data_IF_853041923386
#
_entry.id   IF_853041923386
#
_cell.length_a   1.000
_cell.length_b   1.000
_cell.length_c   1.000
_cell.angle_alpha   90.00
_cell.angle_beta   90.00
_cell.angle_gamma   90.00
#
_symmetry.space_group_name_H-M   'P 1'
#
loop_
_entity.id
_entity.type
_entity.pdbx_description
1 polymer ?
#
# COMPACT_ATOMS: atom_id res chain seq x y z
N UNK A 1 57.20 -17.71 2.43
CA UNK A 1 57.83 -17.02 1.55
C UNK A 1 56.52 -16.11 1.33
N UNK A 2 56.54 -14.87 2.05
CA UNK A 2 55.51 -14.08 2.66
C UNK A 2 55.38 -12.59 1.06
N UNK A 3 54.79 -12.99 0.42
CA UNK A 3 54.82 -12.31 -1.32
C UNK A 3 55.14 -11.09 -0.94
N UNK A 4 55.81 -10.32 -0.43
CA UNK A 4 56.03 -8.43 0.01
C UNK A 4 55.67 -7.81 -1.67
N UNK A 5 54.69 -8.29 -2.35
CA UNK A 5 53.94 -7.43 -3.34
C UNK A 5 52.84 -6.58 -2.78
N UNK A 6 53.43 -5.15 -3.34
CA UNK A 6 52.72 -3.83 -2.60
C UNK A 6 51.46 -3.81 -3.15
N UNK A 7 51.14 -4.15 -4.38
CA UNK A 7 50.06 -4.71 -5.59
C UNK A 7 49.04 -5.33 -4.45
N UNK A 8 49.65 -6.12 -4.53
CA UNK A 8 48.39 -7.02 -3.63
C UNK A 8 47.99 -6.99 -2.00
N UNK A 9 48.50 -5.82 -1.54
CA UNK A 9 48.30 -5.07 -0.51
C UNK A 9 47.37 -4.01 -0.58
N UNK A 10 47.77 -3.43 -1.72
CA UNK A 10 46.75 -2.37 -2.09
C UNK A 10 45.35 -2.61 -2.67
N UNK A 11 45.38 -3.84 -3.58
CA UNK A 11 44.25 -4.56 -4.10
C UNK A 11 43.22 -4.86 -2.84
N UNK A 12 44.26 -5.98 -1.64
CA UNK A 12 43.31 -5.81 -0.52
C UNK A 12 42.33 -5.28 0.44
N UNK A 13 43.05 -3.74 0.38
CA UNK A 13 42.89 -3.11 1.17
C UNK A 13 41.98 -1.99 0.50
N UNK A 14 41.85 -2.03 -1.31
CA UNK A 14 40.30 -1.38 -1.80
C UNK A 14 39.15 -2.23 -1.94
N UNK A 15 39.42 -3.60 -1.64
CA UNK A 15 38.50 -5.27 -1.57
C UNK A 15 37.51 -4.95 0.26
N UNK A 16 38.26 -4.41 0.88
CA UNK A 16 38.19 -4.33 2.17
C UNK A 16 37.37 -2.76 2.63
N UNK A 17 37.69 -1.90 1.56
CA UNK A 17 36.78 -0.74 1.40
C UNK A 17 35.76 -0.68 1.30
N UNK A 18 35.31 -1.34 -0.20
CA UNK A 18 33.70 -1.57 -0.76
C UNK A 18 33.54 -3.02 -0.20
N UNK A 19 33.98 -3.60 0.51
CA UNK A 19 33.22 -4.38 1.15
C UNK A 19 32.32 -3.86 2.18
N UNK A 20 33.51 -2.96 3.21
CA UNK A 20 32.62 -1.99 4.22
C UNK A 20 31.85 -1.02 3.74
N UNK A 21 32.03 -0.36 2.52
CA UNK A 21 30.66 0.18 2.08
C UNK A 21 29.67 -0.45 1.97
N UNK A 22 29.88 -1.34 1.29
CA UNK A 22 28.38 -2.57 0.95
C UNK A 22 27.51 -2.77 2.11
N UNK A 23 28.27 -3.25 3.48
CA UNK A 23 28.32 -3.50 4.41
C UNK A 23 27.12 -1.72 5.59
N UNK A 24 27.55 -0.89 5.03
CA UNK A 24 27.31 0.33 5.48
C UNK A 24 25.57 0.54 4.84
N UNK A 25 25.74 0.45 3.19
CA UNK A 25 25.04 0.29 2.43
C UNK A 25 23.21 -0.49 2.53
N UNK A 26 23.62 -1.92 3.23
CA UNK A 26 22.82 -2.87 3.44
C UNK A 26 22.02 -2.17 4.78
N UNK A 27 22.96 -1.76 6.06
CA UNK A 27 22.47 -1.34 7.63
C UNK A 27 21.49 -0.89 7.19
N UNK A 28 22.19 0.52 6.17
CA UNK A 28 20.94 1.74 5.86
C UNK A 28 19.55 1.59 5.21
N UNK A 29 20.09 0.31 4.13
CA UNK A 29 18.74 0.27 3.21
C UNK A 29 17.80 -0.71 4.40
N UNK A 30 18.41 -1.59 5.33
CA UNK A 30 17.56 -2.46 5.88
C UNK A 30 17.02 -1.20 7.40
N UNK A 31 17.39 -0.26 7.67
CA UNK A 31 16.47 0.55 8.98
C UNK A 31 15.76 1.26 7.79
N UNK A 32 15.86 1.79 6.68
CA UNK A 32 14.72 1.98 5.52
C UNK A 32 13.54 1.43 4.97
N UNK A 33 13.93 0.06 4.92
CA UNK A 33 12.74 -0.84 5.06
C UNK A 33 11.81 -1.08 5.91
N UNK A 34 12.29 -1.22 7.27
CA UNK A 34 11.45 -1.53 8.46
C UNK A 34 10.84 -0.23 8.85
N UNK A 35 11.33 0.90 8.49
CA UNK A 35 10.85 2.52 9.18
C UNK A 35 9.53 2.69 8.08
N UNK A 36 9.77 1.70 6.71
CA UNK A 36 8.84 2.11 5.70
C UNK A 36 7.40 1.31 5.46
N UNK A 37 7.62 0.20 5.97
CA UNK A 37 7.02 -1.15 5.73
C UNK A 37 6.47 -1.68 6.90
N UNK A 38 6.67 -1.53 7.65
CA UNK A 38 6.25 -2.05 9.18
C UNK A 38 5.62 -1.78 9.80
N UNK A 39 4.45 -1.96 10.28
CA UNK A 39 3.22 -0.54 10.69
C UNK A 39 3.20 -1.49 12.20
N UNK A 40 3.19 -0.87 13.47
CA UNK A 40 3.17 -1.57 14.55
C UNK A 40 1.55 -1.94 14.96
N UNK A 41 0.73 -2.64 14.86
CA UNK A 41 -0.71 -2.49 15.18
C UNK A 41 -1.59 -2.87 16.69
N UNK A 42 -0.22 -3.14 17.50
CA UNK A 42 -0.33 -3.33 18.88
C UNK A 42 -0.03 -5.02 19.36
N UNK A 43 -0.87 -5.89 18.81
CA UNK A 43 -0.60 -7.33 19.57
C UNK A 43 0.30 -7.76 18.16
N UNK A 44 0.25 -6.98 16.98
CA UNK A 44 1.02 -7.71 15.35
C UNK A 44 1.75 -6.40 14.92
N UNK A 45 2.64 -6.88 13.50
CA UNK A 45 2.90 -5.75 13.08
C UNK A 45 2.47 -6.41 11.10
N UNK A 46 1.39 -5.54 10.89
CA UNK A 46 1.71 -5.16 9.43
C UNK A 46 2.65 -5.07 8.57
N UNK A 47 3.11 -5.61 7.34
CA UNK A 47 3.64 -5.15 6.53
C UNK A 47 3.18 -4.88 5.22
N UNK A 48 3.31 -3.70 5.03
CA UNK A 48 2.76 -3.10 3.42
C UNK A 48 3.92 -3.50 1.97
N UNK A 49 3.57 -2.87 0.92
CA UNK A 49 4.18 -2.60 -0.12
C UNK A 49 3.62 -1.64 -0.97
N UNK A 50 3.48 -0.81 -0.68
CA UNK A 50 2.68 0.66 -1.08
C UNK A 50 3.63 1.18 -2.21
N UNK A 51 3.59 2.66 -2.71
CA UNK A 51 4.94 3.09 -3.76
C UNK A 51 4.09 4.16 -4.35
N UNK A 52 5.00 5.40 -4.14
CA UNK A 52 4.71 6.30 -4.71
C UNK A 52 6.08 6.56 -5.33
N UNK A 53 6.06 5.99 -6.81
CA UNK A 53 6.84 6.24 -7.34
C UNK A 53 6.86 6.41 -9.18
N UNK A 54 7.33 6.47 -10.08
CA UNK A 54 7.53 6.83 -11.64
C UNK A 54 6.37 6.06 -12.13
N UNK A 55 5.91 4.50 -11.61
CA UNK A 55 5.51 3.03 -12.10
C UNK A 55 4.12 3.87 -11.56
N UNK A 56 3.84 3.98 -10.63
CA UNK A 56 2.05 4.52 -9.67
C UNK A 56 1.98 5.76 -10.39
N UNK A 57 2.96 6.69 -10.52
CA UNK A 57 2.25 7.78 -11.68
C UNK A 57 1.84 7.60 -12.75
N UNK A 58 2.63 6.81 -13.31
CA UNK A 58 2.17 6.40 -15.33
C UNK A 58 1.02 6.00 -14.86
N UNK A 59 0.77 4.68 -14.37
CA UNK A 59 -0.07 3.66 -14.72
C UNK A 59 -1.04 4.50 -13.72
N UNK A 60 -1.45 5.28 -12.92
CA UNK A 60 -2.63 5.79 -12.81
C UNK A 60 -3.06 7.52 -13.32
N UNK A 61 -1.94 7.90 -14.42
CA UNK A 61 -2.48 8.91 -14.58
C UNK A 61 -3.20 7.96 -16.35
N UNK A 62 -2.68 6.88 -16.75
CA UNK A 62 -2.82 6.48 -18.04
C UNK A 62 -4.60 5.97 -17.69
N UNK A 63 -4.87 5.11 -16.12
CA UNK A 63 -5.96 4.66 -16.20
C UNK A 63 -7.32 5.83 -15.86
N UNK A 64 -7.40 7.05 -15.58
CA UNK A 64 -7.65 8.48 -14.98
C UNK A 64 -7.40 9.47 -16.52
N UNK A 65 -6.82 8.89 -17.66
CA UNK A 65 -6.71 9.98 -18.50
C UNK A 65 -7.82 10.83 -19.10
N UNK A 66 -9.32 9.71 -19.33
CA UNK A 66 -10.65 10.31 -19.30
C UNK A 66 -11.27 10.88 -18.71
N UNK A 67 -11.25 10.98 -17.38
CA UNK A 67 -11.89 11.16 -16.47
C UNK A 67 -11.94 12.43 -16.31
N UNK A 68 -11.19 13.95 -17.01
CA UNK A 68 -11.12 14.74 -16.77
C UNK A 68 -10.89 15.58 -15.75
N UNK A 69 -10.53 14.97 -14.99
CA UNK A 69 -10.70 15.15 -12.89
C UNK A 69 -11.94 15.39 -12.52
N UNK A 70 -12.36 14.30 -13.30
CA UNK A 70 -13.93 14.16 -12.09
C UNK A 70 -13.42 12.91 -11.17
N UNK A 71 -13.43 13.11 -10.04
CA UNK A 71 -12.85 12.23 -9.02
C UNK A 71 -13.63 10.98 -8.54
N UNK A 72 -15.41 10.83 -8.86
CA UNK A 72 -15.63 9.48 -8.99
C UNK A 72 -15.43 9.01 -10.16
N UNK A 73 -15.50 9.02 -11.60
CA UNK A 73 -14.64 8.21 -12.37
C UNK A 73 -13.05 8.38 -12.29
N UNK A 74 -12.16 9.39 -11.98
CA UNK A 74 -10.96 8.39 -11.15
C UNK A 74 -10.82 7.55 -10.44
N UNK A 75 -11.33 7.47 -9.36
CA UNK A 75 -11.21 6.37 -7.98
C UNK A 75 -12.26 5.01 -8.49
N UNK A 76 -13.31 5.07 -9.53
CA UNK A 76 -13.80 3.81 -9.80
C UNK A 76 -13.08 3.17 -10.79
N UNK A 77 -12.51 4.07 -11.94
CA UNK A 77 -11.88 3.31 -12.73
C UNK A 77 -10.52 2.71 -12.20
N UNK A 78 -10.01 3.02 -11.02
CA UNK A 78 -8.83 2.71 -10.73
C UNK A 78 -9.44 1.41 -9.64
N UNK A 79 -10.54 1.31 -9.13
CA UNK A 79 -11.42 0.39 -8.61
C UNK A 79 -11.27 -0.53 -9.22
N UNK A 80 -11.91 -0.22 -10.55
CA UNK A 80 -12.16 -1.19 -11.88
C UNK A 80 -11.05 -2.07 -12.32
N UNK A 81 -10.18 -1.45 -12.57
CA UNK A 81 -8.77 -2.08 -12.60
C UNK A 81 -7.96 -3.06 -12.43
N UNK A 82 -8.24 -2.67 -10.79
CA UNK A 82 -7.23 -3.65 -9.85
C UNK A 82 -8.64 -4.77 -9.81
N UNK A 83 -9.51 -4.48 -9.76
CA UNK A 83 -11.12 -5.40 -9.66
C UNK A 83 -10.47 -6.68 -10.68
N UNK A 84 -10.17 -6.05 -12.33
CA UNK A 84 -10.53 -7.28 -13.10
C UNK A 84 -9.03 -8.36 -12.91
N UNK A 85 -8.04 -8.14 -12.04
CA UNK A 85 -6.98 -8.43 -11.63
C UNK A 85 -7.13 -9.96 -11.14
N UNK A 86 -7.05 -11.02 -11.42
CA UNK A 86 -7.75 -12.46 -10.44
C UNK A 86 -7.27 -12.46 -9.11
N UNK A 87 -8.09 -12.58 -8.26
CA UNK A 87 -7.53 -12.98 -6.87
C UNK A 87 -6.80 -14.41 -6.86
N UNK A 88 -5.84 -14.31 -6.20
CA UNK A 88 -5.32 -16.09 -5.96
C UNK A 88 -4.21 -15.35 -4.76
N UNK A 89 -4.57 -16.53 -3.52
CA UNK A 89 -3.58 -16.40 -2.32
C UNK A 89 -2.24 -16.27 -2.46
N UNK A 90 -1.50 -15.70 -2.03
CA UNK A 90 -0.43 -15.20 -2.26
C UNK A 90 0.41 -15.58 0.02
N UNK A 91 1.18 -17.14 -0.14
CA UNK A 91 1.69 -17.58 1.01
C UNK A 91 2.93 -17.32 0.90
N UNK A 92 3.13 -15.80 0.42
CA UNK A 92 4.58 -14.93 0.81
C UNK A 92 4.44 -13.58 0.97
N UNK A 93 5.27 -13.08 1.00
CA UNK A 93 5.36 -11.35 1.57
C UNK A 93 4.34 -10.68 0.65
N UNK A 94 3.81 -9.72 0.69
CA UNK A 94 2.72 -8.48 -0.06
C UNK A 94 3.49 -8.16 -1.05
N UNK A 95 3.13 -8.16 -2.53
CA UNK A 95 3.23 -7.60 -3.30
C UNK A 95 3.44 -5.95 -4.14
N UNK A 96 4.54 -5.68 -4.20
CA UNK A 96 4.72 -4.28 -4.46
C UNK A 96 3.23 -3.84 -6.06
N UNK A 97 3.08 -2.74 -6.14
CA UNK A 97 1.94 -2.68 -6.92
C UNK A 97 2.78 -3.43 -8.57
N UNK A 98 3.79 -2.51 -8.45
CA UNK A 98 4.21 -3.39 -9.86
C UNK A 98 3.85 -4.75 -10.27
N UNK A 99 4.66 -5.64 -9.22
CA UNK A 99 4.64 -7.13 -9.12
C UNK A 99 2.97 -7.70 -9.29
N UNK A 100 2.35 -7.27 -9.02
CA UNK A 100 0.57 -7.37 -9.06
C UNK A 100 0.42 -7.15 -10.67
N UNK A 101 0.45 -5.90 -11.17
CA UNK A 101 -0.05 -5.79 -12.23
C UNK A 101 0.85 -6.89 -13.50
N UNK A 102 2.45 -7.01 -13.49
CA UNK A 102 3.49 -7.92 -14.14
C UNK A 102 2.74 -8.88 -13.91
N UNK A 103 2.27 -9.61 -12.90
CA UNK A 103 2.41 -11.00 -12.87
C UNK A 103 0.57 -11.11 -12.48
N UNK A 104 0.14 -10.24 -12.94
CA UNK A 104 -1.44 -10.27 -12.80
C UNK A 104 -2.18 -11.29 -12.17
N UNK A 105 -2.19 -11.35 -10.68
CA UNK A 105 -2.42 -11.78 -9.63
C UNK A 105 -2.08 -11.62 -8.44
N UNK A 106 -3.17 -11.24 -7.50
CA UNK A 106 -2.74 -10.67 -5.93
C UNK A 106 -4.05 -11.29 -4.70
N UNK A 107 -3.58 -11.35 -3.80
CA UNK A 107 -4.92 -11.52 -2.87
C UNK A 107 -4.96 -9.94 -1.97
N UNK A 108 -5.55 -10.08 -1.23
CA UNK A 108 -6.22 -8.81 -0.38
C UNK A 108 -5.09 -8.00 -0.07
N UNK A 109 -4.39 -8.37 0.53
CA UNK A 109 -3.24 -7.45 0.54
C UNK A 109 -2.79 -7.00 -0.54
N UNK A 110 -2.09 -7.71 -1.46
CA UNK A 110 -1.58 -7.13 -2.59
C UNK A 110 -2.32 -5.91 -3.60
N UNK A 111 -3.76 -6.71 -4.06
CA UNK A 111 -4.81 -5.95 -4.56
C UNK A 111 -4.91 -4.34 -4.00
N UNK A 112 -5.23 -4.54 -2.37
CA UNK A 112 -5.00 -3.30 -1.75
C UNK A 112 -3.93 -2.77 -1.95
N UNK A 113 -2.75 -3.01 -1.60
CA UNK A 113 -1.52 -2.07 -1.84
C UNK A 113 -1.01 -1.95 -3.33
N UNK A 114 -1.80 -1.76 -4.64
CA UNK A 114 -1.66 -1.89 -5.20
C UNK A 114 -2.71 -0.36 -5.49
N UNK A 115 -3.90 -0.88 -4.82
CA UNK A 115 -4.83 0.43 -5.44
C UNK A 115 -4.48 1.68 -4.24
N UNK A 116 -4.17 1.43 -2.99
CA UNK A 116 -4.10 2.70 -2.85
C UNK A 116 -2.68 3.77 -2.48
N UNK A 117 -1.82 2.87 -3.65
CA UNK A 117 -1.38 3.65 -4.15
C UNK A 117 -0.98 4.27 -5.16
N UNK A 118 -2.08 3.34 -6.24
CA UNK A 118 -2.53 4.77 -7.06
C UNK A 118 -3.58 5.60 -6.89
N UNK A 119 -4.33 5.65 -5.90
CA UNK A 119 -5.14 6.78 -5.30
C UNK A 119 -4.37 7.58 -4.33
N UNK A 120 -2.96 7.43 -3.72
CA UNK A 120 -2.58 7.96 -3.42
C UNK A 120 -1.30 9.14 -4.11
N UNK A 121 -0.95 8.64 -5.58
CA UNK A 121 -0.13 9.10 -6.12
C UNK A 121 -1.20 10.53 -7.05
N UNK A 122 -2.34 10.12 -6.73
CA UNK A 122 -2.93 11.43 -7.59
C UNK A 122 -3.92 12.40 -5.98
N UNK A 123 -3.61 12.28 -4.67
CA UNK A 123 -3.86 12.89 -3.79
C UNK A 123 -4.65 12.48 -3.19
N UNK A 124 -5.40 11.68 -2.96
CA UNK A 124 -6.42 11.13 -2.32
C UNK A 124 -6.04 11.13 -0.85
N UNK A 125 -7.30 10.68 0.35
CA UNK A 125 -6.75 10.77 1.32
C UNK A 125 -7.54 9.25 1.30
N UNK A 126 -6.44 8.30 2.11
CA UNK A 126 -6.82 6.85 1.97
C UNK A 126 -6.13 6.01 3.12
N UNK A 127 -6.70 4.84 3.68
CA UNK A 127 -6.30 4.21 4.83
C UNK A 127 -6.73 2.99 4.13
N UNK A 128 -5.89 1.73 4.78
CA UNK A 128 -6.02 0.45 4.99
C UNK A 128 -7.21 0.24 6.09
N UNK A 129 -7.88 -1.08 6.22
CA UNK A 129 -8.99 -1.02 7.18
C UNK A 129 -8.45 -2.50 7.46
N UNK A 130 -8.01 -2.75 8.86
CA UNK A 130 -7.64 -4.45 8.83
C UNK A 130 -9.18 -4.83 9.98
N UNK A 131 -9.30 -6.41 8.97
CA UNK A 131 -10.41 -6.87 10.13
C UNK A 131 -9.71 -8.42 9.77
N UNK A 132 -10.32 -9.17 10.69
CA UNK A 132 -9.95 -10.97 10.89
C UNK A 132 -9.89 -11.56 9.60
N UNK A 133 -8.74 -11.91 8.94
CA UNK A 133 -8.73 -12.34 7.35
C UNK A 133 -8.46 -11.54 6.50
N UNK A 134 -8.46 -10.24 6.62
CA UNK A 134 -8.92 -9.03 5.32
C UNK A 134 -8.53 -7.58 5.48
N UNK A 135 -8.28 -7.31 4.53
CA UNK A 135 -7.85 -5.71 3.95
C UNK A 135 -8.96 -5.32 3.30
N UNK A 136 -9.42 -4.36 3.58
CA UNK A 136 -9.70 -3.17 2.40
C UNK A 136 -9.37 -1.81 2.36
N UNK A 137 -9.60 -0.82 1.37
CA UNK A 137 -9.09 0.41 1.26
C UNK A 137 -10.49 1.38 1.66
N UNK A 138 -10.04 2.43 2.16
CA UNK A 138 -10.99 3.90 2.73
C UNK A 138 -10.38 4.68 1.82
N UNK A 139 -11.57 5.54 1.46
CA UNK A 139 -11.27 6.70 0.79
C UNK A 139 -11.85 8.10 1.32
N UNK A 140 -11.43 9.14 1.74
CA UNK A 140 -12.38 10.14 1.66
C UNK A 140 -12.49 11.35 0.53
N UNK A 141 -13.99 11.18 0.37
CA UNK A 141 -14.44 11.92 -1.09
C UNK A 141 -15.28 13.20 -0.39
N UNK A 142 -15.45 13.93 0.11
CA UNK A 142 -16.24 14.94 1.56
C UNK A 142 -16.57 16.22 0.67
N UNK A 143 -16.25 15.93 -0.31
CA UNK A 143 -16.96 17.01 -1.44
C UNK A 143 -18.19 16.83 -2.59
N UNK A 144 -18.66 15.23 -2.52
CA UNK A 144 -19.15 14.29 -3.40
C UNK A 144 -20.29 13.75 -3.10
N UNK A 145 -20.96 14.16 -3.13
CA UNK A 145 -22.81 13.54 -2.52
C UNK A 145 -22.85 12.24 -3.33
N UNK A 146 -22.31 11.52 -2.40
CA UNK A 146 -22.47 9.68 -2.65
C UNK A 146 -23.52 9.36 -1.82
N UNK A 147 -24.52 8.82 -2.69
CA UNK A 147 -26.04 8.39 -1.75
C UNK A 147 -25.26 6.94 -1.50
N UNK A 148 -24.90 6.79 -0.46
CA UNK A 148 -23.81 5.05 0.48
C UNK A 148 -23.84 5.56 1.63
N UNK A 149 -23.60 4.47 1.98
CA UNK A 149 -23.07 4.09 3.36
C UNK A 149 -22.02 4.83 3.51
N UNK A 150 -21.50 4.84 4.38
CA UNK A 150 -19.70 5.25 4.93
C UNK A 150 -19.12 4.53 5.97
N UNK A 151 -18.12 4.57 6.09
CA UNK A 151 -17.35 4.63 7.28
C UNK A 151 -16.69 5.79 7.93
N UNK A 152 -17.22 6.31 9.39
CA UNK A 152 -16.77 7.43 9.92
C UNK A 152 -15.57 7.05 10.99
N UNK A 153 -14.35 7.94 10.72
CA UNK A 153 -13.17 7.33 11.04
C UNK A 153 -13.00 8.37 12.19
N UNK A 154 -12.94 8.88 13.35
CA UNK A 154 -13.08 10.16 14.03
C UNK A 154 -14.23 11.42 13.15
N UNK A 155 -15.48 11.21 13.62
CA UNK A 155 -16.34 11.96 13.00
C UNK A 155 -15.73 12.42 11.24
N UNK A 156 -14.67 11.78 10.65
CA UNK A 156 -14.76 12.09 9.12
C UNK A 156 -14.79 11.02 8.13
N UNK A 157 -15.54 11.37 7.14
CA UNK A 157 -16.39 9.98 6.03
C UNK A 157 -15.35 9.86 4.99
N UNK A 158 -15.12 8.52 5.12
CA UNK A 158 -14.85 7.48 4.26
C UNK A 158 -15.89 6.37 3.62
N UNK A 159 -15.48 6.46 2.17
CA UNK A 159 -16.01 5.53 1.47
C UNK A 159 -15.14 3.92 1.05
N UNK A 160 -15.68 2.50 1.06
CA UNK A 160 -14.93 1.68 1.58
C UNK A 160 -14.58 1.21 -0.28
N UNK A 161 -13.58 0.48 -0.35
CA UNK A 161 -13.42 0.57 -1.66
C UNK A 161 -12.44 -1.10 -1.38
N UNK A 162 -13.52 -2.20 -1.78
CA UNK A 162 -13.33 -3.48 -1.96
C UNK A 162 -12.94 -4.20 -3.18
N UNK A 163 -11.49 -4.34 -2.96
CA UNK A 163 -10.20 -5.02 -4.05
C UNK A 163 -10.97 -6.12 -4.81
N UNK A 164 -11.26 -7.05 -3.49
CA UNK A 164 -11.40 -8.53 -4.34
C UNK A 164 -12.50 -8.67 -4.60
N UNK A 165 -13.81 -7.99 -4.48
CA UNK A 165 -15.17 -8.34 -5.05
C UNK A 165 -15.09 -8.00 -6.39
N UNK A 166 -15.45 -8.68 -7.32
CA UNK A 166 -16.00 -8.53 -8.70
C UNK A 166 -16.77 -7.29 -8.80
N UNK A 167 -16.40 -6.17 -9.58
CA UNK A 167 -17.62 -5.35 -10.07
C UNK A 167 -18.07 -4.20 -9.06
N UNK A 168 -17.18 -4.28 -8.07
CA UNK A 168 -16.82 -3.55 -7.08
C UNK A 168 -17.38 -2.27 -6.97
N UNK A 169 -17.71 -1.32 -6.94
CA UNK A 169 -18.41 0.66 -6.77
C UNK A 169 -17.76 0.82 -5.46
N UNK A 170 -17.79 2.39 -5.76
CA UNK A 170 -17.42 3.44 -4.49
C UNK A 170 -18.58 3.29 -3.37
N UNK A 171 -18.10 2.98 -2.23
CA UNK A 171 -19.08 3.07 -1.18
C UNK A 171 -19.74 1.47 -1.61
N UNK A 172 -18.67 0.22 -1.12
CA UNK A 172 -18.68 -0.98 -1.02
C UNK A 172 -19.82 -1.35 0.14
N UNK A 173 -20.11 -2.37 0.38
CA UNK A 173 -21.09 -2.57 1.98
C UNK A 173 -20.15 -2.76 2.71
N UNK A 174 -20.19 -2.11 4.03
CA UNK A 174 -19.56 -3.33 5.20
C UNK A 174 -19.62 -4.49 5.50
N UNK A 175 -19.30 -5.36 5.35
CA UNK A 175 -19.74 -6.88 5.55
C UNK A 175 -18.89 -7.57 7.07
N UNK A 176 -18.53 -6.54 8.02
CA UNK A 176 -17.69 -7.04 9.49
C UNK A 176 -18.69 -6.36 10.39
N UNK A 177 -18.70 -6.23 11.39
CA UNK A 177 -19.09 -5.55 12.62
C UNK A 177 -18.07 -4.77 13.08
N UNK A 178 -18.19 -3.38 13.38
CA UNK A 178 -17.58 -2.11 13.36
C UNK A 178 -16.62 -3.11 14.71
N UNK A 179 -16.75 -3.74 15.52
CA UNK A 179 -16.20 -4.34 16.77
C UNK A 179 -14.94 -5.43 15.94
N UNK A 180 -15.11 -5.74 14.67
CA UNK A 180 -13.91 -7.11 13.75
C UNK A 180 -13.14 -6.05 13.44
N UNK A 181 -12.60 -4.18 13.27
CA UNK A 181 -12.42 -3.33 12.69
C UNK A 181 -10.89 -3.57 13.93
N UNK A 182 -9.40 -4.27 13.51
CA UNK A 182 -8.52 -4.35 14.67
C UNK A 182 -7.49 -3.16 14.16
N UNK A 183 -7.46 -2.39 12.88
CA UNK A 183 -6.52 -0.97 12.88
C UNK A 183 -7.04 -0.50 11.77
N UNK A 184 -7.17 0.59 11.97
CA UNK A 184 -6.81 1.52 10.31
C UNK A 184 -5.64 2.11 10.43
N UNK A 185 -5.08 2.39 9.34
CA UNK A 185 -3.71 2.17 8.80
C UNK A 185 -3.38 3.71 8.02
N UNK A 186 -2.32 4.55 7.86
CA UNK A 186 -1.83 5.61 7.29
C UNK A 186 -0.45 4.57 7.13
N UNK A 187 -0.77 3.84 5.42
CA UNK A 187 0.62 2.94 4.91
C UNK A 187 1.89 3.69 4.73
N UNK A 188 1.47 4.94 3.93
CA UNK A 188 2.52 6.11 3.76
C UNK A 188 3.54 6.68 4.83
N UNK A 189 2.50 6.71 5.97
CA UNK A 189 3.43 7.36 7.26
C UNK A 189 3.70 6.41 8.39
N UNK A 190 3.26 5.18 7.57
CA UNK A 190 3.46 3.58 8.55
C UNK A 190 2.67 4.07 9.99
N UNK A 191 1.77 4.50 10.25
CA UNK A 191 1.11 4.72 11.46
C UNK A 191 -0.50 3.89 11.56
N UNK A 192 -0.73 3.75 12.56
CA UNK A 192 -1.86 3.44 13.49
C UNK A 192 -2.54 4.44 12.93
N UNK A 193 -3.75 4.96 13.06
CA UNK A 193 -5.02 5.95 13.30
C UNK A 193 -5.14 5.78 14.72
N UNK A 194 -5.33 6.67 15.24
CA UNK A 194 -5.89 6.06 16.80
C UNK A 194 -7.44 6.29 16.70
N UNK A 195 -8.28 5.56 16.99
CA UNK A 195 -10.15 5.63 16.41
C UNK A 195 -10.35 6.21 17.83
N UNK A 196 -11.31 7.00 18.10
CA UNK A 196 -11.71 7.59 19.13
C UNK A 196 -13.48 7.22 19.07
N UNK A 197 -13.85 7.61 17.96
CA UNK A 197 -15.17 6.91 17.42
C UNK A 197 -15.17 6.34 15.90
N UNK A 198 -16.28 5.25 16.09
CA UNK A 198 -16.36 4.45 14.90
C UNK A 198 -17.97 4.31 14.17
N UNK A 199 -18.37 4.74 13.19
CA UNK A 199 -19.84 4.62 12.83
C UNK A 199 -19.74 4.41 11.46
N UNK A 200 -20.82 3.70 11.10
CA UNK A 200 -21.13 2.82 9.95
C UNK A 200 -22.69 3.34 9.66
N UNK A 201 -23.12 4.97 8.85
CA UNK A 201 -24.04 5.46 8.44
C UNK A 201 -24.03 6.42 6.82
#
# INVERSE_FOLDING_TARGET
>A
MLINNKFLKYLSFFISIVFVINLIYMIYSSFFIVKNQFTDIGDTTYVNQVREDDYTIKLASYLTKNCNKDKLCEVQNLLDFVTTIPYKINDSIAKSPKQVVEQNFGDCDDKSNLLISLLKVLGYEVYFVLVPEHIFVIINLDNLNISKKALYVNDKKFYILETTATLSKIGFPLKYKLSDIEAVIDPFKNKKILINNLEYK
#
